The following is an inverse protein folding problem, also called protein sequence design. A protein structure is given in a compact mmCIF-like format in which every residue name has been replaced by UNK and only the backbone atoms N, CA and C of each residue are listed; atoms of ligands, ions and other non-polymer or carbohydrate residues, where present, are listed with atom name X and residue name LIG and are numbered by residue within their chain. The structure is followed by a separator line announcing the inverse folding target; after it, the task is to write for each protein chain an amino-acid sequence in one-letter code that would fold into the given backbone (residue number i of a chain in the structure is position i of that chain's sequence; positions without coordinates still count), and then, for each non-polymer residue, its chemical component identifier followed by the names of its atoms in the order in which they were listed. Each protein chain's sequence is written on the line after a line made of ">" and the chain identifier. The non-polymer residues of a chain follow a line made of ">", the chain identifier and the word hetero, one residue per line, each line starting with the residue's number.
data_IF_225152464339
#
_entry.id   IF_225152464339
#
_cell.length_a   1.000
_cell.length_b   1.000
_cell.length_c   1.000
_cell.angle_alpha   90.00
_cell.angle_beta   90.00
_cell.angle_gamma   90.00
#
_symmetry.space_group_name_H-M   'P 1'
#
loop_
_entity.id
_entity.type
_entity.pdbx_description
1 polymer ?
#
# COMPACT_ATOMS: atom_id res chain seq x y z
N UNK A 1 11.82 26.71 -12.58
CA UNK A 1 12.03 25.07 -13.12
C UNK A 1 10.61 24.87 -12.62
N UNK A 2 9.89 24.31 -13.02
CA UNK A 2 8.41 23.79 -12.65
C UNK A 2 8.96 22.42 -13.23
N UNK A 3 8.86 21.43 -11.97
CA UNK A 3 8.80 19.85 -11.63
C UNK A 3 7.18 19.41 -12.17
N UNK A 4 7.04 19.48 -13.18
CA UNK A 4 5.52 18.36 -13.20
C UNK A 4 5.29 17.66 -12.29
N UNK A 5 4.11 17.63 -11.88
CA UNK A 5 3.84 16.19 -10.86
C UNK A 5 3.45 15.35 -11.64
N UNK A 6 3.95 14.20 -11.46
CA UNK A 6 3.97 13.06 -11.83
C UNK A 6 2.42 12.67 -12.23
N UNK A 7 1.76 12.35 -13.55
CA UNK A 7 0.84 12.13 -13.46
C UNK A 7 0.01 10.64 -13.16
N UNK A 8 -1.03 11.07 -11.78
CA UNK A 8 -1.77 10.19 -11.14
C UNK A 8 -2.50 8.78 -11.38
N UNK A 9 -2.44 8.91 -13.03
CA UNK A 9 -2.97 7.33 -13.44
C UNK A 9 -1.69 6.15 -13.79
N UNK A 10 -0.79 6.22 -13.41
CA UNK A 10 0.09 5.32 -13.82
C UNK A 10 0.42 4.36 -12.59
N UNK A 11 0.40 2.96 -12.92
CA UNK A 11 0.38 1.61 -12.25
C UNK A 11 1.74 1.40 -13.32
N UNK A 12 2.73 1.30 -12.47
CA UNK A 12 3.94 0.97 -12.84
C UNK A 12 4.03 -0.84 -12.95
N UNK A 13 3.88 -1.36 -14.13
CA UNK A 13 3.80 -2.85 -14.74
C UNK A 13 5.44 -3.09 -14.53
N UNK A 14 5.13 -4.87 -14.27
CA UNK A 14 7.23 -5.50 -14.41
C UNK A 14 7.58 -4.95 -16.15
N UNK A 15 9.22 -4.51 -15.94
CA UNK A 15 9.38 -3.97 -16.82
C UNK A 15 9.33 -2.48 -17.52
N UNK A 16 8.41 -2.08 -16.58
CA UNK A 16 8.49 -0.07 -16.64
C UNK A 16 7.17 0.09 -17.68
N UNK A 17 6.50 -0.70 -18.16
CA UNK A 17 5.01 0.07 -18.98
C UNK A 17 4.24 0.90 -17.65
N UNK A 18 3.27 1.38 -18.02
CA UNK A 18 2.81 2.12 -17.29
C UNK A 18 1.04 2.24 -17.98
N UNK A 19 -0.07 1.58 -17.24
CA UNK A 19 -1.24 0.99 -17.12
C UNK A 19 -1.96 1.85 -16.30
N UNK A 20 -3.42 2.06 -16.11
CA UNK A 20 -4.73 2.60 -15.06
C UNK A 20 -4.69 1.41 -14.63
N UNK A 21 -5.19 1.94 -13.75
CA UNK A 21 -5.93 0.81 -12.63
C UNK A 21 -7.24 0.41 -12.60
N UNK A 22 -7.57 -0.99 -13.05
CA UNK A 22 -9.52 -1.44 -13.29
C UNK A 22 -9.82 -0.36 -14.25
N UNK A 23 -8.95 -0.04 -15.07
CA UNK A 23 -9.90 0.91 -16.19
C UNK A 23 -10.57 2.46 -16.00
N UNK A 24 -9.99 2.68 -14.63
CA UNK A 24 -11.26 3.91 -14.48
C UNK A 24 -9.52 5.14 -13.73
N UNK A 25 -9.62 6.21 -13.92
CA UNK A 25 -9.01 7.04 -12.78
C UNK A 25 -9.30 6.54 -11.40
N UNK A 26 -8.50 7.19 -10.82
CA UNK A 26 -8.64 7.25 -9.11
C UNK A 26 -9.68 8.66 -9.09
N UNK A 27 -10.53 8.51 -8.64
CA UNK A 27 -11.09 9.36 -7.79
C UNK A 27 -11.03 10.68 -6.98
N UNK A 28 -10.56 10.25 -6.01
CA UNK A 28 -10.03 10.66 -4.75
C UNK A 28 -8.60 10.61 -4.64
N UNK A 29 -8.07 11.73 -3.68
CA UNK A 29 -6.11 11.67 -3.24
C UNK A 29 -6.31 10.05 -2.44
N UNK A 30 -7.32 9.57 -1.69
CA UNK A 30 -6.84 8.58 -0.65
C UNK A 30 -6.52 7.62 -1.75
N UNK A 31 -7.58 7.45 -2.78
CA UNK A 31 -7.64 6.12 -3.78
C UNK A 31 -6.54 5.98 -4.79
N UNK A 32 -5.83 6.96 -4.78
CA UNK A 32 -5.20 7.65 -6.03
C UNK A 32 -3.38 7.15 -4.94
N UNK A 33 -3.20 7.63 -3.89
CA UNK A 33 -2.59 7.01 -2.74
C UNK A 33 -2.47 5.36 -2.59
N UNK A 34 -3.63 4.85 -2.30
CA UNK A 34 -4.08 3.07 -2.58
C UNK A 34 -3.46 2.27 -3.25
N UNK A 35 -3.73 3.38 -4.31
CA UNK A 35 -3.29 2.70 -6.01
C UNK A 35 -2.14 2.43 -6.00
N UNK A 36 -1.00 3.57 -5.72
CA UNK A 36 0.33 3.82 -5.82
C UNK A 36 0.99 2.80 -4.47
N UNK A 37 0.21 2.65 -3.81
CA UNK A 37 0.63 1.57 -2.40
C UNK A 37 1.14 0.34 -2.86
N UNK A 38 -0.10 -0.21 -3.62
CA UNK A 38 -0.25 -1.68 -4.18
C UNK A 38 0.83 -1.87 -5.08
N UNK A 39 1.03 -0.41 -6.10
CA UNK A 39 1.88 -0.75 -7.23
C UNK A 39 3.13 -1.11 -6.79
N UNK A 40 3.67 0.00 -5.84
CA UNK A 40 4.98 0.25 -5.38
C UNK A 40 5.29 -1.82 -4.44
N UNK A 41 4.26 -1.93 -3.54
CA UNK A 41 3.86 -3.51 -3.12
C UNK A 41 4.35 -4.83 -4.16
N UNK A 42 3.85 -4.49 -5.37
CA UNK A 42 4.13 -5.53 -6.12
C UNK A 42 5.34 -5.37 -6.81
N UNK A 43 5.86 -4.30 -7.22
CA UNK A 43 7.66 -4.08 -7.08
C UNK A 43 8.18 -5.16 -6.55
N UNK A 44 8.18 -4.59 -5.26
CA UNK A 44 8.62 -4.74 -4.26
C UNK A 44 8.58 -6.55 -3.90
N UNK A 45 7.35 -6.79 -4.09
CA UNK A 45 7.33 -8.36 -4.02
C UNK A 45 8.41 -9.14 -4.86
N UNK A 46 8.38 -8.59 -6.71
CA UNK A 46 9.33 -9.21 -7.37
C UNK A 46 10.67 -9.06 -7.19
N UNK A 47 10.73 -7.64 -6.92
CA UNK A 47 12.55 -8.26 -6.47
C UNK A 47 13.15 -8.45 -5.34
N UNK A 48 11.89 -9.01 -4.44
CA UNK A 48 11.95 -10.35 -2.75
C UNK A 48 11.86 -11.71 -3.80
N UNK A 49 11.64 -11.83 -5.08
CA UNK A 49 11.32 -13.03 -5.57
C UNK A 49 12.75 -13.47 -6.22
N UNK A 50 12.99 -12.53 -6.61
CA UNK A 50 14.48 -12.59 -7.78
C UNK A 50 15.59 -12.77 -6.58
N UNK A 51 15.55 -12.18 -5.53
CA UNK A 51 16.56 -11.94 -4.32
C UNK A 51 16.13 -13.74 -3.99
N UNK A 52 15.41 -14.11 -3.63
CA UNK A 52 15.38 -15.27 -3.10
C UNK A 52 16.03 -16.12 -4.00
N UNK A 53 15.56 -15.88 -5.08
CA UNK A 53 16.10 -16.83 -6.46
C UNK A 53 17.79 -17.01 -6.68
N UNK A 54 18.03 -15.80 -6.40
CA UNK A 54 19.77 -15.23 -6.83
C UNK A 54 20.12 -15.83 -5.33
N UNK A 55 19.88 -16.10 -3.80
CA UNK A 55 19.80 -16.31 -2.74
C UNK A 55 20.17 -17.92 -2.92
N UNK A 56 19.33 -18.57 -3.75
CA UNK A 56 18.79 -20.26 -3.35
C UNK A 56 19.86 -20.77 -4.45
N UNK A 57 20.47 -20.11 -5.90
CA UNK A 57 21.00 -20.46 -6.63
C UNK A 57 22.76 -20.06 -6.28
N UNK A 58 22.96 -19.06 -5.23
CA UNK A 58 24.66 -19.24 -4.93
C UNK A 58 24.53 -20.22 -3.76
N UNK A 59 23.11 -20.63 -2.73
CA UNK A 59 23.64 -21.32 -2.09
C UNK A 59 23.96 -22.75 -2.70
N UNK A 60 23.14 -22.88 -3.93
CA UNK A 60 23.51 -24.16 -4.19
C UNK A 60 24.85 -24.51 -4.80
N UNK A 61 25.82 -23.27 -5.41
CA UNK A 61 26.93 -23.49 -5.78
C UNK A 61 27.74 -23.56 -4.70
N UNK A 62 27.47 -22.73 -3.31
CA UNK A 62 28.24 -23.14 -2.25
C UNK A 62 27.95 -24.50 -1.89
N UNK A 63 27.06 -25.46 -1.84
CA UNK A 63 26.73 -27.18 -1.50
C UNK A 63 27.79 -27.76 -2.65
N UNK A 64 27.68 -27.47 -3.60
CA UNK A 64 28.77 -27.77 -4.78
C UNK A 64 30.09 -27.97 -4.61
N UNK A 65 30.42 -26.85 -4.47
CA UNK A 65 31.77 -26.10 -3.96
C UNK A 65 32.59 -27.23 -2.82
N UNK A 66 32.06 -27.36 -1.61
CA UNK A 66 31.67 -28.22 -0.81
C UNK A 66 31.79 -29.53 -1.11
N UNK A 67 31.20 -30.41 -1.98
CA UNK A 67 31.42 -31.35 -2.55
C UNK A 67 32.21 -31.83 -3.34
N UNK A 68 32.78 -30.99 -4.41
CA UNK A 68 33.97 -31.30 -5.04
C UNK A 68 35.60 -31.16 -4.36
N UNK A 69 35.07 -29.97 -3.47
CA UNK A 69 37.17 -29.49 -3.01
C UNK A 69 36.96 -29.39 -1.57
N UNK A 70 36.00 -29.86 -0.79
CA UNK A 70 35.75 -29.58 0.48
C UNK A 70 35.56 -28.63 1.20
N UNK A 71 35.03 -28.67 2.41
CA UNK A 71 34.62 -27.50 3.34
C UNK A 71 35.18 -26.28 3.64
N UNK A 72 37.08 -26.58 3.28
CA UNK A 72 37.89 -25.34 3.51
C UNK A 72 38.81 -24.77 2.64
N UNK A 73 38.24 -25.55 1.31
CA UNK A 73 38.66 -24.79 0.00
C UNK A 73 38.83 -23.59 -0.44
N UNK A 74 39.61 -22.97 -0.76
CA UNK A 74 39.35 -21.25 -1.49
C UNK A 74 38.02 -21.07 -2.04
N UNK A 75 37.63 -22.48 -3.02
CA UNK A 75 36.44 -22.62 -3.73
C UNK A 75 35.21 -22.31 -2.80
N UNK A 76 35.10 -23.02 -2.04
CA UNK A 76 33.88 -23.31 -0.87
C UNK A 76 33.95 -21.80 -0.43
N UNK A 77 35.24 -21.22 0.35
CA UNK A 77 34.88 -20.04 0.86
C UNK A 77 34.64 -18.79 0.10
N UNK A 78 35.13 -18.60 -1.29
CA UNK A 78 34.56 -17.77 -2.44
C UNK A 78 32.78 -18.19 -2.31
N UNK A 79 32.41 -19.23 -2.37
CA UNK A 79 31.02 -19.62 -3.00
C UNK A 79 30.00 -18.90 -1.65
N UNK A 80 30.14 -19.29 -0.24
CA UNK A 80 30.26 -19.05 1.06
C UNK A 80 30.26 -17.49 1.05
N UNK A 81 30.84 -16.38 0.28
CA UNK A 81 30.55 -15.18 0.40
C UNK A 81 29.81 -14.68 -0.14
N UNK A 82 29.73 -15.50 -1.60
CA UNK A 82 28.63 -14.97 -2.24
C UNK A 82 27.38 -15.17 -2.08
N UNK A 83 27.16 -16.45 -1.35
CA UNK A 83 25.62 -17.20 -0.32
C UNK A 83 25.67 -16.04 0.47
N UNK A 84 26.53 -15.69 1.61
CA UNK A 84 26.16 -14.77 2.80
C UNK A 84 25.85 -12.99 2.28
N UNK A 85 26.74 -12.68 1.03
CA UNK A 85 25.97 -11.34 0.46
C UNK A 85 24.39 -11.21 -0.40
N UNK A 86 24.31 -12.70 -0.99
CA UNK A 86 22.87 -12.72 -1.80
C UNK A 86 21.92 -12.56 -0.64
N UNK A 87 22.37 -13.77 0.25
CA UNK A 87 21.38 -13.49 1.88
C UNK A 87 20.87 -12.36 2.53
N UNK A 88 22.24 -11.30 2.72
CA UNK A 88 21.90 -9.96 2.77
C UNK A 88 20.95 -8.75 2.33
N UNK A 89 21.25 -9.29 0.88
CA UNK A 89 19.94 -8.52 -0.35
C UNK A 89 18.90 -9.19 -0.04
N UNK A 90 18.08 -10.37 0.17
CA UNK A 90 16.96 -11.29 0.44
C UNK A 90 16.91 -10.66 1.54
N UNK A 91 17.81 -10.52 2.84
CA UNK A 91 16.46 -9.48 4.06
C UNK A 91 16.50 -8.18 4.17
N UNK A 92 17.37 -7.93 3.27
CA UNK A 92 17.33 -6.41 2.95
C UNK A 92 15.88 -6.10 2.27
N UNK A 93 15.37 -6.78 1.15
CA UNK A 93 14.53 -6.91 0.36
C UNK A 93 13.42 -7.60 0.91
N UNK A 94 13.58 -8.51 2.03
CA UNK A 94 12.05 -8.55 3.03
C UNK A 94 11.29 -7.55 3.79
N UNK A 95 12.63 -7.01 4.37
CA UNK A 95 12.20 -5.73 5.46
C UNK A 95 11.60 -4.06 4.33
N UNK A 96 11.99 -4.15 2.92
CA UNK A 96 11.63 -3.40 2.25
C UNK A 96 10.31 -3.53 1.81
N UNK A 97 9.72 -5.14 1.52
CA UNK A 97 8.48 -5.52 1.01
C UNK A 97 7.35 -5.17 2.55
N UNK A 98 7.93 -5.38 4.11
CA UNK A 98 7.04 -5.24 4.94
C UNK A 98 6.72 -3.97 5.35
N UNK A 99 7.45 -3.23 4.72
CA UNK A 99 7.62 -1.63 4.89
C UNK A 99 6.54 -1.25 3.83
N UNK A 100 6.42 -2.08 2.88
CA UNK A 100 5.50 -1.70 1.89
C UNK A 100 4.31 -2.03 1.57
N UNK A 101 4.20 -3.22 2.22
CA UNK A 101 2.56 -4.05 3.10
C UNK A 101 2.15 -2.93 4.11
N UNK A 102 2.81 -2.49 5.20
CA UNK A 102 2.44 -1.55 6.06
C UNK A 102 2.06 -0.16 5.14
N UNK A 103 2.58 0.34 4.52
CA UNK A 103 1.89 1.55 3.41
C UNK A 103 0.65 1.06 2.93
N UNK A 104 0.32 -0.15 2.26
CA UNK A 104 -0.94 -1.10 2.20
C UNK A 104 -1.73 -0.41 2.80
N UNK A 105 -1.96 -0.80 3.63
CA UNK A 105 -2.93 -1.12 5.25
C UNK A 105 -2.99 0.38 5.59
N UNK A 106 -1.96 1.15 5.75
CA UNK A 106 -2.06 2.57 6.20
C UNK A 106 -3.21 3.42 4.86
N UNK A 107 -2.75 3.07 3.65
CA UNK A 107 -3.69 3.60 2.69
C UNK A 107 -5.01 3.51 2.44
N UNK A 108 -4.98 1.92 2.69
CA UNK A 108 -6.45 1.59 2.70
C UNK A 108 -7.42 1.50 3.57
N UNK A 109 -6.55 1.89 4.84
CA UNK A 109 -7.42 2.64 5.95
C UNK A 109 -7.85 3.78 5.67
N UNK A 110 -7.26 4.93 5.24
CA UNK A 110 -7.33 6.29 4.88
C UNK A 110 -7.92 6.07 3.70
N UNK A 111 -8.46 5.32 2.79
CA UNK A 111 -9.19 5.55 1.79
C UNK A 111 -10.61 5.08 2.52
N UNK A 112 -10.35 3.98 2.90
CA UNK A 112 -12.19 3.51 3.90
C UNK A 112 -12.19 4.41 4.73
N UNK A 113 -11.36 5.37 5.63
CA UNK A 113 -12.12 6.48 6.44
C UNK A 113 -13.08 7.76 5.33
N UNK A 114 -12.18 7.82 4.10
CA UNK A 114 -12.68 8.96 3.00
C UNK A 114 -14.42 8.32 2.81
N UNK A 115 -13.88 7.11 2.39
CA UNK A 115 -15.25 6.75 1.67
C UNK A 115 -16.63 6.22 2.49
N UNK A 116 -16.40 6.21 3.73
CA UNK A 116 -17.65 6.38 5.26
C UNK A 116 -17.81 7.66 4.93
N UNK A 117 -16.96 8.57 5.40
CA UNK A 117 -17.35 10.04 5.57
C UNK A 117 -17.71 10.32 4.75
N UNK A 118 -17.87 10.25 2.96
CA UNK A 118 -18.73 10.49 1.36
C UNK A 118 -19.98 9.87 2.25
N UNK A 119 -19.96 8.73 2.93
CA UNK A 119 -21.63 7.91 2.78
C UNK A 119 -22.24 8.58 3.99
N UNK A 120 -21.56 8.71 5.14
CA UNK A 120 -22.52 9.56 6.36
C UNK A 120 -22.58 11.04 6.19
N UNK A 121 -21.73 11.79 5.23
CA UNK A 121 -22.21 13.01 4.69
C UNK A 121 -23.30 13.37 4.10
N UNK A 122 -24.24 12.12 3.21
CA UNK A 122 -24.92 11.90 2.27
C UNK A 122 -26.29 11.52 3.14
N UNK A 123 -26.83 12.05 4.21
CA UNK A 123 -27.58 11.82 5.48
C UNK A 123 -28.36 12.76 4.97
N UNK A 124 -30.04 11.69 4.39
CA UNK A 124 -30.96 12.80 3.98
C UNK A 124 -31.24 13.99 4.62
N UNK A 125 -31.61 15.30 4.50
CA UNK A 125 -31.82 16.11 5.08
C UNK A 125 -33.22 15.69 5.73
N UNK A 126 -33.76 15.69 6.46
CA UNK A 126 -34.40 15.16 7.36
C UNK A 126 -36.00 16.07 6.74
N UNK A 127 -37.06 15.60 6.20
CA UNK A 127 -37.98 16.28 5.88
C UNK A 127 -38.26 17.56 7.08
N UNK A 128 -38.32 18.78 6.28
CA UNK A 128 -38.83 19.71 7.25
C UNK A 128 -39.97 19.41 8.26
N UNK A 129 -39.64 19.50 9.53
CA UNK A 129 -41.27 18.62 10.25
C UNK A 129 -42.22 19.65 9.79
N UNK A 130 -43.62 18.94 8.70
CA UNK A 130 -44.83 19.83 8.59
C UNK A 130 -44.91 20.82 9.74
N UNK A 131 -45.29 21.86 9.63
CA UNK A 131 -45.70 23.00 10.37
C UNK A 131 -47.32 22.69 9.87
N UNK A 132 -47.55 22.99 11.11
CA UNK A 132 -47.64 24.08 11.97
C UNK A 132 -47.16 23.17 13.77
N UNK A 133 -46.43 23.13 14.05
CA UNK A 133 -45.49 23.31 15.59
C UNK A 133 -44.82 24.18 15.97
N UNK A 134 -44.58 25.81 14.84
CA UNK A 134 -44.16 26.62 14.93
C UNK A 134 -45.45 27.52 16.56
N UNK A 135 -45.87 26.38 17.40
CA UNK A 135 -46.33 27.15 18.36
C UNK A 135 -45.52 27.85 18.97
N UNK A 136 -45.03 29.39 18.50
CA UNK A 136 -43.98 30.18 19.62
C UNK A 136 -44.46 30.03 21.14
N UNK A 137 -43.12 29.73 21.75
CA UNK A 137 -42.60 29.48 22.99
C UNK A 137 -43.86 30.81 24.10
N UNK A 138 -44.11 31.77 23.17
CA UNK A 138 -44.84 32.51 24.30
C UNK A 138 -46.37 32.19 24.39
N UNK A 139 -46.78 31.38 23.27
CA UNK A 139 -48.33 30.54 23.42
C UNK A 139 -48.30 29.47 24.69
N UNK A 140 -47.17 28.87 25.31
CA UNK A 140 -47.36 27.84 26.09
C UNK A 140 -46.73 29.09 27.37
N UNK A 141 -46.73 29.61 27.74
CA UNK A 141 -45.54 30.92 28.92
C UNK A 141 -46.98 31.33 29.38
N UNK A 142 -47.66 31.93 28.13
CA UNK A 142 -49.08 32.86 28.82
C UNK A 142 -50.56 32.06 28.88
N UNK A 143 -50.46 30.49 29.20
CA UNK A 143 -51.41 30.04 29.91
C UNK A 143 -51.96 29.83 31.30
N UNK A 144 -50.91 30.15 32.25
CA UNK A 144 -50.84 30.11 33.42
C UNK A 144 -51.53 31.51 34.33
N UNK A 145 -52.74 32.10 34.21
CA UNK A 145 -53.12 33.32 34.52
C UNK A 145 -54.46 33.44 34.72
N UNK A 146 -54.85 32.20 35.53
CA UNK A 146 -56.85 32.17 36.18
C UNK A 146 -56.66 31.62 37.29
#
# INVERSE_FOLDING_TARGET
>A
MSRKPLDPSLVILPGGKVTRWGGRCPETTCEQHYAVAIAHHATKRQQMVAAATAEGEARKAYVAAIAEHGPCSSSANTARMRWDAARVLTLAGAAKLEAASLRVMRAADAWAAEVASQLYSREPVAPAPPEPLARTWAEYMDGDAL
#
